data_IF_689110079041
#
_entry.id   IF_689110079041
#
_cell.length_a   1.000
_cell.length_b   1.000
_cell.length_c   1.000
_cell.angle_alpha   90.00
_cell.angle_beta   90.00
_cell.angle_gamma   90.00
#
_symmetry.space_group_name_H-M   'P 1'
#
loop_
_entity.id
_entity.type
_entity.pdbx_description
1 polymer ?
#
# COMPACT_ATOMS: atom_id res chain seq x y z
N UNK A 1 -5.41 13.34 -25.09
CA UNK A 1 -5.56 14.36 -23.37
C UNK A 1 -4.21 15.38 -23.12
N UNK A 2 -2.96 15.16 -22.92
CA UNK A 2 -2.21 15.87 -22.56
C UNK A 2 -2.01 17.52 -22.96
N UNK A 3 -2.13 17.33 -24.71
CA UNK A 3 -2.22 18.27 -25.65
C UNK A 3 -3.14 19.25 -25.69
N UNK A 4 -4.32 18.38 -25.31
CA UNK A 4 -5.93 19.03 -25.20
C UNK A 4 -6.10 20.27 -23.78
N UNK A 5 -5.28 19.62 -22.81
CA UNK A 5 -5.41 20.48 -21.26
C UNK A 5 -3.89 21.33 -21.53
N UNK A 6 -2.95 21.41 -22.27
CA UNK A 6 -2.18 23.32 -22.64
C UNK A 6 -2.80 23.64 -23.47
N UNK A 7 -3.39 23.35 -24.53
CA UNK A 7 -4.49 24.27 -25.41
C UNK A 7 -5.59 24.74 -25.06
N UNK A 8 -5.91 24.02 -23.40
CA UNK A 8 -6.76 24.73 -22.92
C UNK A 8 -6.19 25.71 -22.05
N UNK A 9 -5.35 25.82 -21.53
CA UNK A 9 -4.34 26.50 -20.46
C UNK A 9 -4.75 26.05 -18.84
N UNK A 10 -5.04 24.25 -18.87
CA UNK A 10 -4.37 23.91 -17.92
C UNK A 10 -3.17 24.12 -17.31
N UNK A 11 -2.44 24.74 -17.26
CA UNK A 11 -1.06 25.05 -16.75
C UNK A 11 -0.58 25.67 -15.31
N UNK A 12 -1.22 26.11 -14.54
CA UNK A 12 -1.49 26.69 -13.27
C UNK A 12 -1.00 25.31 -11.99
N UNK A 13 -0.44 25.97 -11.32
CA UNK A 13 -0.36 24.96 -10.04
C UNK A 13 -1.34 24.93 -9.39
N UNK A 14 -1.55 23.26 -9.23
CA UNK A 14 -2.46 22.81 -7.96
C UNK A 14 -2.16 22.77 -6.40
N UNK A 15 -3.17 22.41 -5.71
CA UNK A 15 -2.69 21.82 -4.53
C UNK A 15 -1.69 20.82 -4.11
N UNK A 16 -0.50 21.33 -3.44
CA UNK A 16 0.42 20.18 -2.72
C UNK A 16 -0.40 18.75 -2.94
N UNK A 17 -1.54 18.24 -2.36
CA UNK A 17 -2.15 17.54 -1.78
C UNK A 17 -2.92 16.54 -3.34
N UNK A 18 -2.77 17.20 -4.53
CA UNK A 18 -2.77 16.94 -5.78
C UNK A 18 -4.08 17.68 -6.18
N UNK A 19 -4.48 17.37 -7.93
CA UNK A 19 -5.75 17.94 -7.62
C UNK A 19 -6.93 17.64 -7.75
N UNK A 20 -7.73 18.72 -6.82
CA UNK A 20 -9.18 18.08 -6.83
C UNK A 20 -10.09 17.22 -7.38
N UNK A 21 -10.87 17.67 -9.07
CA UNK A 21 -11.46 16.66 -9.29
C UNK A 21 -10.42 14.69 -9.24
N UNK A 22 -9.32 14.97 -9.31
CA UNK A 22 -8.59 13.36 -9.40
C UNK A 22 -8.66 13.03 -8.28
N UNK A 23 -8.89 13.43 -7.01
CA UNK A 23 -8.75 12.83 -5.97
C UNK A 23 -10.43 12.44 -5.44
N UNK A 24 -11.34 13.37 -6.10
CA UNK A 24 -12.24 13.32 -5.77
C UNK A 24 -12.81 11.51 -6.64
N UNK A 25 -12.23 11.61 -8.25
CA UNK A 25 -12.40 10.50 -8.80
C UNK A 25 -11.66 9.33 -8.40
N UNK A 26 -10.79 9.62 -7.58
CA UNK A 26 -9.70 8.15 -7.13
C UNK A 26 -10.67 7.97 -5.15
N UNK A 27 -11.26 8.33 -5.05
CA UNK A 27 -12.23 8.06 -4.14
C UNK A 27 -13.50 7.39 -4.44
N UNK A 28 -14.18 7.96 -5.55
CA UNK A 28 -14.99 7.33 -6.44
C UNK A 28 -14.54 5.58 -7.16
N UNK A 29 -13.26 5.64 -7.55
CA UNK A 29 -13.01 4.60 -7.81
C UNK A 29 -12.78 3.43 -6.84
N UNK A 30 -12.25 3.88 -5.74
CA UNK A 30 -12.51 3.17 -4.57
C UNK A 30 -13.48 2.54 -3.76
N UNK A 31 -14.34 3.49 -3.76
CA UNK A 31 -15.72 2.88 -3.22
C UNK A 31 -16.57 1.80 -4.04
N UNK A 32 -16.51 2.12 -5.78
CA UNK A 32 -16.98 1.29 -6.68
C UNK A 32 -15.84 -0.03 -6.83
N UNK A 33 -15.11 0.15 -6.53
CA UNK A 33 -14.32 -1.06 -6.64
C UNK A 33 -14.18 -2.13 -5.35
N UNK A 34 -13.79 -1.50 -4.48
CA UNK A 34 -13.17 -2.16 -3.17
C UNK A 34 -14.41 -1.51 -1.88
N UNK A 35 -15.16 -1.33 -2.13
CA UNK A 35 -16.20 -0.74 -0.66
C UNK A 35 -15.79 0.32 0.23
N UNK A 36 -15.03 1.27 -0.18
CA UNK A 36 -14.07 2.08 0.68
C UNK A 36 -14.30 3.38 0.72
N UNK A 37 -14.73 4.22 1.18
CA UNK A 37 -15.25 5.59 1.14
C UNK A 37 -14.12 6.47 2.02
N UNK A 38 -13.58 7.42 1.68
CA UNK A 38 -12.36 8.46 1.51
C UNK A 38 -12.92 9.77 1.81
N UNK A 39 -12.52 10.44 2.70
CA UNK A 39 -12.54 11.46 2.33
C UNK A 39 -11.47 12.27 1.16
N UNK A 40 -11.90 13.03 -0.16
CA UNK A 40 -10.94 13.69 -1.09
C UNK A 40 -9.91 14.27 -0.17
N UNK A 41 -10.77 15.64 0.53
CA UNK A 41 -10.29 17.14 1.43
C UNK A 41 -8.91 16.68 2.13
N UNK A 42 -9.11 15.15 2.81
CA UNK A 42 -8.24 15.22 3.86
C UNK A 42 -7.32 13.65 4.09
N UNK A 43 -8.03 12.55 3.31
CA UNK A 43 -7.49 11.62 3.30
C UNK A 43 -7.30 10.40 2.15
N UNK A 44 -7.02 11.50 0.98
CA UNK A 44 -6.40 11.41 -0.58
C UNK A 44 -5.09 12.44 -0.62
N UNK A 45 -4.05 11.89 -0.77
CA UNK A 45 -2.63 12.48 -1.61
C UNK A 45 -2.20 11.73 -2.44
N UNK A 46 -1.83 12.69 -3.64
CA UNK A 46 -1.33 12.46 -5.02
C UNK A 46 -0.02 13.01 -4.61
N UNK A 47 0.86 11.56 -5.28
CA UNK A 47 2.43 11.73 -5.41
C UNK A 47 3.33 11.62 -6.44
N UNK A 48 4.24 12.15 -6.88
CA UNK A 48 5.22 11.53 -8.05
C UNK A 48 5.41 9.93 -7.67
N UNK A 49 4.09 9.13 -8.27
CA UNK A 49 4.76 7.92 -8.10
C UNK A 49 4.69 6.84 -6.44
N UNK A 50 4.00 5.75 -6.91
CA UNK A 50 3.83 4.93 -5.54
C UNK A 50 5.04 4.69 -4.33
N UNK A 51 6.65 5.43 -5.12
CA UNK A 51 7.57 5.28 -4.13
C UNK A 51 7.99 6.35 -3.72
N UNK A 52 7.59 7.69 -3.62
CA UNK A 52 6.88 8.65 -3.25
C UNK A 52 6.37 8.38 -2.05
N UNK A 53 5.03 7.66 -2.45
CA UNK A 53 3.98 7.24 -1.70
C UNK A 53 4.60 6.12 0.01
N UNK A 54 5.39 5.81 -0.79
CA UNK A 54 5.71 4.97 0.06
C UNK A 54 6.63 5.49 1.40
N UNK A 55 7.67 6.19 0.58
CA UNK A 55 8.99 7.20 1.51
C UNK A 55 8.04 8.02 2.27
N UNK A 56 7.19 8.86 1.61
CA UNK A 56 6.05 9.69 2.61
C UNK A 56 6.07 8.79 3.60
N UNK A 57 5.11 7.94 3.57
CA UNK A 57 4.11 7.41 4.47
C UNK A 57 5.00 6.43 5.89
N UNK A 58 6.80 5.78 5.55
CA UNK A 58 7.33 5.36 6.44
C UNK A 58 7.81 6.96 7.09
N UNK A 59 7.70 7.99 6.70
CA UNK A 59 8.54 9.20 6.98
C UNK A 59 7.82 9.44 8.08
N UNK A 60 6.48 9.64 7.85
CA UNK A 60 5.27 10.14 9.02
C UNK A 60 5.04 9.08 9.98
N UNK A 61 5.13 7.67 9.89
CA UNK A 61 4.79 6.75 10.62
C UNK A 61 5.68 6.11 11.64
N UNK A 62 7.16 6.52 11.05
CA UNK A 62 7.93 5.38 12.42
C UNK A 62 9.07 6.55 13.03
N UNK A 63 9.49 6.26 14.03
CA UNK A 63 10.33 6.79 14.94
C UNK A 63 11.44 6.03 14.60
N UNK A 64 13.38 6.92 14.92
CA UNK A 64 14.26 5.74 14.77
C UNK A 64 14.43 4.75 15.85
N UNK A 65 14.76 3.48 15.46
CA UNK A 65 14.60 2.45 16.30
C UNK A 65 13.33 1.81 15.92
N UNK A 66 12.26 1.94 15.59
CA UNK A 66 11.10 1.29 15.31
C UNK A 66 11.26 0.13 14.32
N UNK A 67 10.54 -0.59 13.80
CA UNK A 67 10.61 -1.84 12.88
C UNK A 67 9.48 -1.94 11.92
N UNK A 68 10.12 -2.37 11.01
CA UNK A 68 9.27 -2.16 10.06
C UNK A 68 9.00 -3.45 9.56
N UNK A 69 8.22 -4.71 9.06
CA UNK A 69 8.27 -5.98 8.30
C UNK A 69 7.90 -5.91 6.85
N UNK A 70 8.72 -6.12 6.36
CA UNK A 70 9.19 -6.23 4.76
C UNK A 70 9.31 -7.75 4.35
N UNK A 71 7.94 -8.16 3.82
CA UNK A 71 8.12 -9.63 2.70
C UNK A 71 8.96 -9.47 2.15
N UNK A 72 9.47 -10.60 1.83
CA UNK A 72 10.82 -10.42 0.36
C UNK A 72 10.62 -12.14 -0.45
N UNK A 73 10.50 -12.15 -1.91
CA UNK A 73 11.34 -11.26 -2.36
C UNK A 73 9.58 -9.93 -2.68
N UNK A 74 10.22 -8.85 -2.62
CA UNK A 74 9.25 -8.33 -2.97
C UNK A 74 10.22 -6.86 -4.00
N UNK A 75 9.54 -5.52 -3.92
CA UNK A 75 9.79 -4.82 -4.66
C UNK A 75 10.87 -3.81 -3.75
N UNK A 76 12.46 -3.33 -4.15
CA UNK A 76 13.25 -2.98 -3.72
C UNK A 76 13.70 -1.71 -2.96
N UNK A 77 12.95 -1.04 -3.33
CA UNK A 77 12.25 0.07 -2.46
C UNK A 77 11.91 0.62 -1.04
N UNK A 78 11.61 -1.06 -0.44
CA UNK A 78 10.70 -0.57 0.96
C UNK A 78 12.09 -0.60 1.93
N UNK A 79 13.07 -1.56 1.38
CA UNK A 79 14.02 -1.79 2.90
C UNK A 79 14.68 -0.65 2.67
N UNK A 80 14.80 0.40 1.47
CA UNK A 80 15.98 1.23 1.49
C UNK A 80 14.94 2.21 2.07
N UNK A 81 13.62 2.85 1.87
CA UNK A 81 13.00 3.81 2.24
C UNK A 81 12.68 3.55 3.79
N UNK A 82 12.52 2.43 4.48
CA UNK A 82 12.86 2.15 5.64
C UNK A 82 14.04 2.60 5.96
N UNK A 83 15.05 2.35 6.09
CA UNK A 83 16.81 3.03 6.61
C UNK A 83 16.65 4.55 6.73
N UNK A 84 15.97 4.90 4.87
CA UNK A 84 16.31 6.58 4.99
C UNK A 84 15.09 7.18 5.83
N UNK A 85 14.06 6.36 7.05
CA UNK A 85 13.51 7.14 7.72
C UNK A 85 13.73 6.74 8.98
N UNK A 86 15.09 6.44 9.62
CA UNK A 86 15.67 5.62 10.60
C UNK A 86 15.10 4.75 11.49
N UNK A 87 13.92 3.89 10.42
CA UNK A 87 13.81 2.36 11.51
C UNK A 87 14.38 1.46 10.67
N UNK A 88 14.17 0.01 11.34
CA UNK A 88 14.71 -0.88 11.33
C UNK A 88 13.94 -1.82 10.27
N UNK A 89 14.43 -1.80 9.09
CA UNK A 89 13.86 -3.33 8.20
C UNK A 89 13.51 -4.74 8.66
N UNK A 90 12.73 -5.38 9.38
CA UNK A 90 12.59 -7.02 9.48
C UNK A 90 12.34 -7.62 8.21
N UNK A 91 12.81 -8.39 7.70
CA UNK A 91 12.64 -9.33 6.23
C UNK A 91 11.98 -10.66 7.06
N UNK A 92 10.64 -10.49 6.28
CA UNK A 92 10.36 -12.01 6.04
C UNK A 92 10.37 -12.08 5.07
N UNK A 93 10.78 -13.71 5.13
CA UNK A 93 11.34 -15.01 4.04
C UNK A 93 10.10 -15.40 3.45
N UNK A 94 9.47 -15.02 2.66
CA UNK A 94 8.16 -15.41 2.01
C UNK A 94 8.36 -16.82 1.15
N UNK A 95 8.05 -17.99 1.03
CA UNK A 95 7.98 -19.38 1.10
C UNK A 95 7.39 -19.61 -0.60
N UNK A 96 8.22 -20.54 -1.34
CA UNK A 96 7.58 -21.00 -2.68
C UNK A 96 6.51 -21.91 -2.33
N UNK A 97 6.68 -22.93 -1.25
CA UNK A 97 5.54 -23.84 -0.76
C UNK A 97 4.81 -22.99 -0.67
N UNK A 98 4.79 -22.13 0.03
CA UNK A 98 2.93 -21.03 0.15
C UNK A 98 2.62 -20.00 -1.21
N UNK A 99 2.97 -20.21 -1.99
CA UNK A 99 3.22 -19.70 -3.07
C UNK A 99 3.53 -18.46 -3.41
N UNK A 100 4.62 -18.00 -2.35
CA UNK A 100 4.84 -17.00 -1.81
C UNK A 100 4.21 -15.59 -1.33
N UNK A 101 2.83 -16.53 -0.77
CA UNK A 101 1.61 -15.70 0.30
C UNK A 101 2.30 -15.49 1.60
N UNK A 102 2.12 -14.74 2.11
CA UNK A 102 2.34 -14.25 3.66
C UNK A 102 1.48 -14.57 4.42
N UNK A 103 1.93 -15.45 5.65
CA UNK A 103 1.20 -16.40 6.45
C UNK A 103 0.87 -15.36 7.83
N UNK A 104 -0.09 -15.94 8.75
CA UNK A 104 -0.56 -15.53 9.80
C UNK A 104 0.70 -15.72 10.42
N UNK A 105 1.22 -16.86 10.58
CA UNK A 105 2.15 -17.29 11.57
C UNK A 105 3.88 -17.15 11.18
N UNK A 106 4.00 -16.62 10.05
CA UNK A 106 5.29 -16.03 9.64
C UNK A 106 5.27 -14.43 9.97
N UNK A 107 4.19 -13.73 9.88
CA UNK A 107 3.73 -12.64 10.68
C UNK A 107 3.95 -12.23 12.04
N UNK A 108 3.24 -13.52 13.01
CA UNK A 108 3.76 -13.59 14.38
C UNK A 108 4.74 -13.81 14.44
N UNK A 109 5.44 -14.29 13.51
CA UNK A 109 6.83 -15.21 14.23
C UNK A 109 7.72 -13.67 14.18
N UNK A 110 7.39 -12.89 13.33
CA UNK A 110 8.50 -11.75 12.98
C UNK A 110 7.93 -10.53 13.97
N UNK A 111 6.93 -10.22 14.62
CA UNK A 111 6.95 -8.98 15.30
C UNK A 111 7.73 -9.45 16.70
N UNK A 112 7.95 -8.07 17.02
CA UNK A 112 8.94 -7.82 18.19
C UNK A 112 7.94 -6.47 19.06
N UNK A 113 8.13 -6.24 20.48
CA UNK A 113 7.95 -4.84 20.81
C UNK A 113 8.40 -3.35 20.45
N UNK A 114 8.94 -4.07 18.88
CA UNK A 114 9.22 -2.62 18.69
C UNK A 114 8.65 -2.81 16.98
N UNK A 115 7.85 -3.61 16.26
CA UNK A 115 7.27 -3.35 15.78
C UNK A 115 5.63 -2.62 15.39
N UNK A 116 6.11 -1.44 14.42
CA UNK A 116 5.03 -0.64 14.19
C UNK A 116 4.21 -0.89 12.78
N UNK A 117 4.79 -1.20 11.62
CA UNK A 117 4.54 -1.08 10.69
C UNK A 117 4.57 -2.36 9.45
N UNK A 118 3.78 -2.99 9.05
CA UNK A 118 3.57 -3.80 7.86
C UNK A 118 3.53 -3.34 6.61
N UNK A 119 4.71 -3.84 5.71
CA UNK A 119 4.52 -3.36 4.17
C UNK A 119 4.00 -4.61 3.45
N UNK A 120 2.83 -4.09 3.13
CA UNK A 120 2.11 -5.62 2.52
C UNK A 120 2.04 -5.05 0.77
N UNK A 121 3.10 -5.66 -0.12
CA UNK A 121 3.13 -5.46 -1.32
C UNK A 121 2.67 -6.63 -2.46
N UNK A 122 1.06 -6.83 -2.04
CA UNK A 122 0.06 -7.45 -3.32
C UNK A 122 -0.82 -6.82 -4.13
N UNK A 123 -1.28 -7.40 -5.17
CA UNK A 123 -0.03 -8.44 -6.11
C UNK A 123 1.34 -7.89 -6.39
N UNK A 124 2.04 -9.17 -5.69
CA UNK A 124 3.76 -8.85 -5.37
C UNK A 124 4.47 -8.83 -6.79
N UNK A 125 5.47 -8.04 -6.87
CA UNK A 125 6.60 -8.17 -7.47
C UNK A 125 7.95 -8.09 -6.95
N UNK A 126 8.49 -9.78 -7.20
CA UNK A 126 8.43 -9.94 -8.69
C UNK A 126 7.61 -11.33 -8.78
N UNK A 127 6.96 -12.11 -7.33
CA UNK A 127 6.35 -13.50 -7.65
C UNK A 127 5.28 -13.16 -8.47
N UNK A 128 4.42 -12.16 -8.91
CA UNK A 128 2.92 -12.09 -9.11
C UNK A 128 2.02 -13.20 -8.04
N UNK A 129 2.58 -13.05 -7.24
CA UNK A 129 1.65 -13.72 -5.91
C UNK A 129 0.43 -12.82 -5.44
N UNK A 130 -0.67 -13.36 -5.47
CA UNK A 130 -1.65 -12.53 -4.84
C UNK A 130 -1.65 -13.14 -3.75
N UNK A 131 -3.03 -12.31 -2.61
CA UNK A 131 -3.27 -12.62 -1.40
C UNK A 131 -4.58 -12.95 -1.43
N UNK A 132 -5.16 -13.94 -0.98
CA UNK A 132 -6.73 -14.41 -1.01
C UNK A 132 -7.70 -13.48 0.04
N UNK A 133 -8.68 -13.29 0.23
CA UNK A 133 -9.48 -12.81 1.33
C UNK A 133 -9.19 -13.34 2.27
N UNK A 134 -8.99 -14.58 2.44
CA UNK A 134 -9.06 -15.59 3.58
C UNK A 134 -7.74 -15.46 3.90
N UNK A 135 -6.72 -15.23 3.57
CA UNK A 135 -5.25 -14.59 4.19
C UNK A 135 -5.33 -13.67 4.60
N UNK A 136 -5.95 -12.36 4.12
CA UNK A 136 -5.89 -11.37 4.42
C UNK A 136 -6.73 -10.90 5.65
N UNK A 137 -7.96 -11.44 6.25
CA UNK A 137 -8.62 -11.80 7.03
C UNK A 137 -7.87 -12.69 8.67
N UNK A 138 -6.57 -13.49 8.02
CA UNK A 138 -6.12 -14.14 9.15
C UNK A 138 -4.64 -13.06 9.58
N UNK A 139 -4.11 -12.43 8.53
CA UNK A 139 -3.81 -11.38 8.97
C UNK A 139 -4.00 -9.92 9.84
N UNK A 140 -5.06 -9.70 9.16
CA UNK A 140 -5.80 -8.73 9.82
C UNK A 140 -5.75 -8.73 11.21
N UNK A 141 -6.22 -10.43 11.57
CA UNK A 141 -6.49 -10.39 13.13
C UNK A 141 -4.78 -10.07 13.74
N UNK A 142 -3.50 -10.66 13.55
CA UNK A 142 -2.66 -10.42 13.82
C UNK A 142 -2.76 -8.90 14.08
N UNK A 143 -2.61 -8.74 12.89
CA UNK A 143 -2.55 -6.96 12.81
C UNK A 143 -3.14 -6.09 14.25
N UNK A 144 -4.26 -6.49 14.23
CA UNK A 144 -5.58 -5.24 14.95
C UNK A 144 -4.99 -6.03 16.85
N UNK A 145 -4.91 -7.61 16.52
CA UNK A 145 -4.10 -7.88 18.09
C UNK A 145 -2.70 -7.11 18.59
N UNK A 146 -2.09 -7.01 17.63
CA UNK A 146 -0.69 -6.39 18.21
C UNK A 146 -0.40 -4.90 17.39
N UNK A 147 -1.82 -4.47 17.09
CA UNK A 147 -1.83 -2.65 16.95
C UNK A 147 -1.28 -2.28 16.08
N UNK A 148 -0.95 -3.03 14.69
CA UNK A 148 -0.06 -2.61 13.65
C UNK A 148 -0.67 -1.68 12.84
N UNK A 149 0.41 -0.50 12.08
CA UNK A 149 -0.37 -0.08 11.16
C UNK A 149 0.32 -0.76 9.79
N UNK A 150 -0.34 -0.60 8.42
CA UNK A 150 0.22 -1.37 7.16
C UNK A 150 0.00 -0.23 6.36
N UNK A 151 1.44 -0.25 5.31
CA UNK A 151 1.45 0.21 3.93
C UNK A 151 1.22 -0.77 3.02
N UNK A 152 0.12 -0.93 2.71
CA UNK A 152 -0.83 -1.75 1.34
C UNK A 152 -0.31 -1.27 0.06
N UNK A 153 0.57 -1.93 -0.55
CA UNK A 153 1.01 -1.01 -1.89
C UNK A 153 0.44 -2.24 -3.01
N UNK A 154 -1.12 -1.75 -3.23
CA UNK A 154 -1.78 -2.29 -4.28
C UNK A 154 -1.76 -2.31 -5.79
N UNK A 155 -0.63 -1.37 -5.92
CA UNK A 155 -0.20 -0.78 -7.30
C UNK A 155 -0.16 -1.93 -8.79
N UNK A 156 -0.66 -3.17 -8.52
CA UNK A 156 -0.97 -4.03 -9.41
C UNK A 156 -2.37 -4.63 -9.13
N UNK A 157 -3.35 -3.97 -8.28
CA UNK A 157 -4.46 -4.63 -8.23
C UNK A 157 -5.51 -4.65 -9.23
N UNK A 158 -5.29 -3.57 -9.97
CA UNK A 158 -5.98 -4.10 -11.64
C UNK A 158 -5.29 -5.42 -12.66
N UNK A 159 -4.13 -5.45 -12.11
CA UNK A 159 -3.91 -6.63 -13.11
C UNK A 159 -3.70 -7.88 -12.62
N UNK A 160 -4.45 -8.80 -11.72
CA UNK A 160 -4.82 -10.27 -11.65
C UNK A 160 -5.89 -10.70 -12.86
N UNK A 161 -5.24 -12.07 -12.97
CA UNK A 161 -6.16 -12.87 -13.74
C UNK A 161 -6.56 -14.06 -13.32
N UNK A 162 -6.63 -14.52 -11.88
CA UNK A 162 -7.03 -15.92 -11.59
C UNK A 162 -7.78 -15.32 -11.03
N UNK A 163 -8.51 -14.02 -9.96
CA UNK A 163 -8.95 -13.80 -9.01
C UNK A 163 -9.62 -12.16 -8.54
N UNK A 164 -10.49 -11.60 -8.72
CA UNK A 164 -10.26 -10.07 -8.11
C UNK A 164 -9.58 -9.88 -6.72
N UNK A 165 -9.16 -9.05 -7.14
CA UNK A 165 -8.06 -8.40 -5.74
C UNK A 165 -8.92 -8.05 -4.82
N UNK A 166 -8.49 -8.38 -3.30
CA UNK A 166 -9.41 -7.68 -2.47
C UNK A 166 -8.01 -7.02 -1.27
N UNK A 167 -8.67 -5.36 -1.63
CA UNK A 167 -8.20 -4.72 -0.48
C UNK A 167 -7.65 -4.67 0.99
N UNK A 168 -7.01 -5.05 1.74
CA UNK A 168 -6.91 -5.46 3.50
C UNK A 168 -7.67 -4.34 4.17
N UNK A 169 -7.38 -2.86 3.36
CA UNK A 169 -8.44 -1.59 3.88
C UNK A 169 -9.78 -2.04 3.66
N UNK A 170 -10.61 -3.13 2.82
CA UNK A 170 -11.69 -3.56 3.12
C UNK A 170 -11.99 -4.85 4.00
N UNK A 171 -11.55 -5.48 4.95
CA UNK A 171 -10.85 -6.09 5.82
C UNK A 171 -11.77 -5.34 7.21
N UNK A 172 -12.88 -5.84 8.26
CA UNK A 172 -13.20 -5.18 8.95
C UNK A 172 -12.14 -4.80 10.04
N UNK A 173 -12.37 -3.19 10.25
CA UNK A 173 -11.05 -2.39 11.88
C UNK A 173 -9.50 -2.41 10.69
N UNK A 174 -9.30 -2.78 9.36
CA UNK A 174 -8.07 -2.63 8.93
C UNK A 174 -8.22 -0.91 8.14
N UNK A 175 -9.05 -0.28 7.89
CA UNK A 175 -9.31 1.22 7.22
C UNK A 175 -8.50 2.23 7.62
N UNK A 176 -9.06 2.25 9.46
CA UNK A 176 -8.35 3.22 9.98
C UNK A 176 -6.57 2.85 10.34
N UNK A 177 -6.19 1.96 9.99
CA UNK A 177 -4.58 1.32 10.15
C UNK A 177 -4.17 1.29 8.78
N UNK A 178 -4.50 1.82 7.58
CA UNK A 178 -4.27 1.22 6.21
C UNK A 178 -3.84 2.71 5.60
N UNK A 179 -2.73 2.50 5.31
CA UNK A 179 -2.43 3.94 3.81
C UNK A 179 -2.51 2.61 2.89
N UNK A 180 -2.97 2.97 1.45
CA UNK A 180 -3.55 2.50 0.66
C UNK A 180 -2.85 2.97 -0.51
N UNK A 181 -1.77 2.20 -1.08
CA UNK A 181 -0.66 2.68 -2.27
C UNK A 181 -1.23 2.21 -3.74
N UNK A 182 -1.58 2.86 -4.41
CA UNK A 182 -2.19 2.57 -5.64
C UNK A 182 -1.79 3.39 -6.40
N UNK A 183 -1.93 3.49 -8.07
CA UNK A 183 -1.50 4.47 -8.82
C UNK A 183 -1.41 4.22 -10.47
N UNK A 184 -1.21 4.78 -11.38
CA UNK A 184 -1.79 5.02 -12.75
C UNK A 184 -0.23 4.32 -13.58
N UNK A 185 0.64 3.98 -13.42
CA UNK A 185 2.02 3.57 -14.20
C UNK A 185 1.70 2.07 -14.11
N UNK A 186 1.12 1.39 -13.83
CA UNK A 186 1.01 0.09 -13.69
C UNK A 186 -0.27 -0.26 -15.10
N UNK A 187 -1.53 0.09 -14.08
CA UNK A 187 -3.02 -0.14 -14.77
C UNK A 187 -2.82 0.40 -15.88
N UNK A 188 -3.00 2.02 -16.37
CA UNK A 188 -2.82 2.79 -16.88
C UNK A 188 -1.88 2.79 -18.21
N UNK A 189 -0.64 2.40 -17.78
CA UNK A 189 0.28 2.59 -18.73
C UNK A 189 0.92 4.44 -18.39
N UNK A 190 0.91 5.15 -17.85
CA UNK A 190 1.23 6.74 -17.03
C UNK A 190 2.20 7.16 -16.42
#
# INVERSE_FOLDING_TARGET
EGIYSLEKGRTFYTSNAGLKELKIEICNYLERRFHLTYNYANEVLVTVGGSEAIDIALRTMVNPGDEVLIPQPSYVSYEPCAVLADAVPVIINLKAENEFRLTAQELRDAITDKTKVLVLPFPNNPTGAIMEKKDLEEIAEVILEKDLFVISDEIYSELTYKADHVSIASIPGMQERTILINGFSKSYAM
#
